data_IF_496780271432
#
_entry.id   IF_496780271432
#
_cell.length_a   1.000
_cell.length_b   1.000
_cell.length_c   1.000
_cell.angle_alpha   90.00
_cell.angle_beta   90.00
_cell.angle_gamma   90.00
#
_symmetry.space_group_name_H-M   'P 1'
#
loop_
_entity.id
_entity.type
_entity.pdbx_description
1 polymer ?
#
# COMPACT_ATOMS: atom_id res chain seq x y z
N UNK A 1 26.29 49.05 -45.61
CA UNK A 1 25.65 50.17 -44.90
C UNK A 1 24.17 50.37 -44.99
N UNK A 2 24.53 50.86 -43.60
CA UNK A 2 22.68 50.77 -42.90
C UNK A 2 22.41 52.09 -43.46
N UNK A 3 20.77 52.03 -43.77
CA UNK A 3 19.81 52.93 -44.35
C UNK A 3 18.68 52.15 -44.24
N UNK A 4 17.52 52.41 -43.87
CA UNK A 4 17.02 53.68 -43.13
C UNK A 4 15.49 53.53 -43.56
N UNK A 5 14.80 54.04 -43.44
CA UNK A 5 12.70 54.43 -42.97
C UNK A 5 11.52 53.27 -42.80
N UNK A 6 11.20 53.84 -42.00
CA UNK A 6 9.78 53.68 -41.44
C UNK A 6 8.39 53.75 -42.55
N UNK A 7 7.69 53.41 -41.68
CA UNK A 7 6.24 54.08 -42.16
C UNK A 7 5.12 52.82 -42.98
N UNK A 8 4.36 52.04 -42.04
CA UNK A 8 2.74 52.47 -42.22
C UNK A 8 1.73 51.82 -41.17
N UNK A 9 1.43 52.56 -40.53
CA UNK A 9 -0.04 52.46 -39.85
C UNK A 9 -1.13 51.96 -40.27
N UNK A 10 -2.20 51.28 -39.33
CA UNK A 10 -3.36 51.64 -39.01
C UNK A 10 -4.09 50.68 -38.63
N UNK A 11 -5.24 50.24 -37.76
CA UNK A 11 -6.03 51.52 -37.02
C UNK A 11 -6.04 50.88 -35.86
N UNK A 12 -6.91 51.82 -34.79
CA UNK A 12 -7.45 52.27 -34.47
C UNK A 12 -8.90 52.00 -33.61
N UNK A 13 -9.53 52.49 -32.59
CA UNK A 13 -10.44 52.26 -31.57
C UNK A 13 -9.98 51.52 -30.13
N UNK A 14 -9.62 52.19 -29.47
CA UNK A 14 -10.25 53.31 -28.46
C UNK A 14 -11.23 52.49 -27.45
N UNK A 15 -11.37 52.79 -26.27
CA UNK A 15 -11.99 52.44 -25.01
C UNK A 15 -11.20 52.95 -24.41
N UNK A 16 -11.35 53.29 -23.07
CA UNK A 16 -12.30 54.40 -22.27
C UNK A 16 -11.08 55.59 -20.72
N UNK A 17 -11.83 56.15 -21.05
CA UNK A 17 -10.89 57.12 -19.73
C UNK A 17 -11.41 57.57 -18.47
N UNK A 18 -10.38 56.60 -17.64
CA UNK A 18 -11.05 57.04 -15.98
C UNK A 18 -9.59 56.26 -15.30
N UNK A 19 -8.93 57.87 -14.86
CA UNK A 19 -7.56 57.45 -14.11
C UNK A 19 -8.44 58.49 -12.58
N UNK A 20 -9.20 57.65 -12.20
CA UNK A 20 -9.62 58.48 -10.74
C UNK A 20 -8.65 58.24 -9.65
N UNK A 21 -8.07 58.70 -8.51
CA UNK A 21 -7.89 58.99 -7.42
C UNK A 21 -7.82 57.10 -7.02
N UNK A 22 -6.19 56.70 -6.91
CA UNK A 22 -6.22 55.03 -6.09
C UNK A 22 -5.15 56.16 -4.86
N UNK A 23 -5.71 56.78 -3.96
CA UNK A 23 -5.14 56.57 -2.81
C UNK A 23 -6.01 56.32 -1.67
N UNK A 24 -5.17 55.97 -0.52
CA UNK A 24 -5.62 55.07 0.58
C UNK A 24 -6.75 54.01 0.67
N UNK A 25 -6.59 52.68 1.02
CA UNK A 25 -7.14 51.56 1.69
C UNK A 25 -5.59 50.74 2.00
N UNK A 26 -4.66 50.51 2.66
CA UNK A 26 -4.29 49.43 3.18
C UNK A 26 -5.06 49.10 4.50
N UNK A 27 -5.48 48.04 3.90
CA UNK A 27 -6.30 46.92 4.93
C UNK A 27 -4.77 45.89 6.03
N UNK A 28 -4.26 47.31 6.90
CA UNK A 28 -3.66 46.34 7.45
C UNK A 28 -4.60 45.13 8.15
N UNK A 29 -4.82 44.10 7.45
CA UNK A 29 -4.67 42.73 8.27
C UNK A 29 -3.70 42.52 9.08
N UNK A 30 -3.75 43.13 10.40
CA UNK A 30 -2.81 42.43 11.50
C UNK A 30 -3.64 40.87 11.46
N UNK A 31 -2.80 39.92 11.15
CA UNK A 31 -3.15 38.51 11.00
C UNK A 31 -2.52 38.51 13.23
N UNK A 32 -3.92 38.80 13.50
CA UNK A 32 -4.00 37.97 15.01
C UNK A 32 -3.50 37.20 15.04
N UNK A 33 -2.35 36.98 15.46
CA UNK A 33 -1.76 35.32 15.79
C UNK A 33 -2.58 34.82 16.89
N UNK A 34 -2.85 34.00 16.66
CA UNK A 34 -3.34 32.22 17.70
C UNK A 34 -3.01 32.50 18.82
N UNK A 35 -3.17 32.60 19.92
CA UNK A 35 -2.37 32.69 21.26
C UNK A 35 -1.35 31.81 21.61
N UNK A 36 -0.50 32.13 22.21
CA UNK A 36 0.26 31.11 22.17
C UNK A 36 0.16 29.77 22.89
N UNK A 37 0.41 28.71 22.19
CA UNK A 37 -0.31 27.53 23.27
C UNK A 37 0.80 27.19 23.73
N UNK A 38 -0.39 27.13 24.98
CA UNK A 38 0.36 27.44 26.53
C UNK A 38 1.38 26.46 26.30
N UNK A 39 2.43 26.10 26.85
CA UNK A 39 3.24 24.62 27.08
C UNK A 39 2.55 23.71 28.36
N UNK A 40 2.68 22.56 27.33
CA UNK A 40 2.27 21.72 28.83
C UNK A 40 3.02 21.35 30.19
N UNK A 41 2.13 22.15 31.29
CA UNK A 41 2.84 22.01 32.35
C UNK A 41 3.58 20.46 32.44
N UNK A 42 4.54 19.77 32.86
CA UNK A 42 5.02 18.75 33.42
C UNK A 42 4.06 18.02 34.23
N UNK A 43 3.19 17.17 33.88
CA UNK A 43 2.27 16.36 34.86
C UNK A 43 3.25 15.92 36.06
N UNK A 44 2.66 16.35 37.15
CA UNK A 44 3.04 15.84 38.39
C UNK A 44 2.77 14.27 38.39
N UNK A 45 4.29 13.04 38.93
CA UNK A 45 4.08 12.20 38.93
C UNK A 45 2.65 11.91 40.17
N UNK A 46 2.04 10.77 40.09
CA UNK A 46 1.07 10.55 41.81
C UNK A 46 2.26 10.07 42.67
N UNK A 47 2.40 10.77 43.61
CA UNK A 47 3.69 10.38 44.25
C UNK A 47 2.84 9.88 45.69
N UNK A 48 3.31 8.26 46.40
CA UNK A 48 3.00 7.56 47.06
C UNK A 48 3.02 8.04 48.25
N UNK A 49 2.22 8.35 49.11
CA UNK A 49 2.28 8.52 50.57
C UNK A 49 2.35 7.21 51.44
N UNK A 50 3.49 7.24 52.69
CA UNK A 50 3.42 6.78 53.56
C UNK A 50 2.52 5.46 54.28
N UNK A 51 1.20 6.08 53.85
CA UNK A 51 0.07 5.19 54.07
C UNK A 51 -1.30 4.68 52.87
N UNK A 52 -0.08 4.20 51.84
CA UNK A 52 -0.09 3.62 50.57
C UNK A 52 -1.33 4.79 49.51
N UNK A 53 -1.46 5.87 50.50
CA UNK A 53 -2.40 6.82 48.97
C UNK A 53 -1.72 7.03 48.28
N UNK A 54 -2.18 6.84 47.30
CA UNK A 54 -1.42 8.17 45.92
C UNK A 54 -2.41 9.13 45.71
N UNK A 55 -1.67 10.10 45.66
CA UNK A 55 -2.06 11.67 46.09
C UNK A 55 -1.18 12.32 44.77
N UNK A 56 -2.24 13.51 44.09
CA UNK A 56 -2.68 14.31 43.15
C UNK A 56 -2.53 15.57 43.55
N UNK A 57 -2.13 16.83 43.19
CA UNK A 57 -1.98 18.58 43.59
C UNK A 57 -2.56 18.75 42.42
N UNK A 58 -4.03 19.31 42.40
CA UNK A 58 -4.29 19.81 41.33
C UNK A 58 -3.72 20.78 41.09
N UNK A 59 -3.55 20.93 39.70
CA UNK A 59 -2.84 22.32 39.34
C UNK A 59 -3.89 23.34 37.86
N UNK A 60 -3.19 24.66 38.32
CA UNK A 60 -4.17 25.55 37.36
C UNK A 60 -4.77 25.04 35.94
N UNK A 61 -6.07 25.17 35.33
CA UNK A 61 -6.65 24.52 34.65
C UNK A 61 -6.94 23.47 34.57
N UNK A 62 -7.15 22.89 35.66
CA UNK A 62 -7.10 20.96 35.66
C UNK A 62 -8.97 20.72 35.68
N UNK A 63 -9.23 19.95 35.09
CA UNK A 63 -10.63 19.42 35.88
C UNK A 63 -10.91 18.00 36.26
N UNK A 64 -11.98 17.66 37.17
CA UNK A 64 -11.92 16.56 37.85
C UNK A 64 -11.83 15.09 36.98
N UNK A 65 -12.40 15.51 35.68
CA UNK A 65 -12.72 14.35 34.29
C UNK A 65 -11.14 14.38 33.73
N UNK A 66 -10.16 15.15 33.52
CA UNK A 66 -8.91 15.28 33.04
C UNK A 66 -8.07 14.59 34.42
N UNK A 67 -7.96 14.93 35.38
CA UNK A 67 -7.54 14.29 36.08
C UNK A 67 -7.90 12.63 36.61
N UNK A 68 -8.71 12.32 36.67
CA UNK A 68 -9.31 10.93 36.54
C UNK A 68 -9.13 10.14 34.86
N UNK A 69 -8.96 10.76 34.04
CA UNK A 69 -8.18 10.37 32.77
C UNK A 69 -6.77 9.68 32.81
N UNK A 70 -6.01 10.89 33.23
CA UNK A 70 -4.72 10.79 33.52
C UNK A 70 -4.44 9.79 34.95
N UNK A 71 -5.16 9.78 35.68
CA UNK A 71 -5.09 8.23 36.99
C UNK A 71 -5.88 7.08 35.99
N UNK A 72 -6.30 7.08 35.42
CA UNK A 72 -6.47 5.67 35.13
C UNK A 72 -8.02 5.48 36.06
N UNK A 73 -8.85 6.31 36.10
CA UNK A 73 -10.03 5.86 37.45
C UNK A 73 -11.43 6.52 36.48
N UNK A 74 -12.06 6.25 37.25
CA UNK A 74 -13.62 6.73 36.55
C UNK A 74 -14.19 8.18 37.78
N UNK A 75 -14.60 9.30 36.91
CA UNK A 75 -14.45 10.72 37.89
C UNK A 75 -15.59 9.72 39.09
N UNK A 76 -16.31 9.03 38.93
CA UNK A 76 -17.37 8.69 40.40
C UNK A 76 -16.95 7.81 41.08
N UNK A 77 -15.52 7.13 40.84
CA UNK A 77 -14.32 6.42 41.67
C UNK A 77 -13.43 7.26 42.55
N UNK A 78 -13.40 8.73 41.54
CA UNK A 78 -12.64 9.62 42.13
C UNK A 78 -13.35 10.35 43.03
N UNK A 79 -14.56 11.07 43.02
CA UNK A 79 -15.38 11.61 43.85
C UNK A 79 -15.83 10.88 44.87
N UNK A 80 -16.03 9.34 44.80
CA UNK A 80 -16.39 8.49 46.20
C UNK A 80 -14.67 8.83 47.23
N UNK A 81 -13.71 8.49 46.61
CA UNK A 81 -12.32 8.50 47.36
C UNK A 81 -12.17 9.56 48.12
N UNK A 82 -12.16 10.90 47.48
CA UNK A 82 -12.55 12.11 47.85
C UNK A 82 -13.56 13.20 48.47
N UNK A 83 -14.51 12.04 49.18
CA UNK A 83 -15.81 12.70 49.30
C UNK A 83 -16.38 14.21 48.58
N UNK A 84 -16.08 13.94 47.22
CA UNK A 84 -16.60 15.46 46.37
C UNK A 84 -17.76 15.09 46.26
N UNK A 85 -18.41 16.11 46.88
CA UNK A 85 -20.05 16.34 46.08
C UNK A 85 -20.31 16.93 45.03
N UNK A 86 -19.54 17.40 44.46
CA UNK A 86 -19.39 18.23 42.80
C UNK A 86 -17.94 17.66 41.85
N UNK A 87 -18.10 18.28 40.32
CA UNK A 87 -17.10 17.80 39.58
C UNK A 87 -16.00 19.11 39.68
N UNK A 88 -16.10 20.01 40.98
CA UNK A 88 -15.59 21.08 41.25
C UNK A 88 -14.14 21.18 41.41
N UNK A 89 -13.38 20.96 40.92
CA UNK A 89 -11.82 21.03 41.60
C UNK A 89 -10.76 22.30 41.51
N UNK A 90 -10.10 22.85 42.85
CA UNK A 90 -9.42 24.00 43.14
C UNK A 90 -7.91 23.43 42.77
N UNK A 91 -7.20 24.66 42.02
CA UNK A 91 -5.83 24.58 42.01
C UNK A 91 -4.99 24.49 43.48
N UNK A 92 -4.51 23.89 43.73
CA UNK A 92 -3.47 23.63 44.91
C UNK A 92 -4.63 22.20 45.88
N UNK A 93 -5.44 21.60 45.19
CA UNK A 93 -6.10 20.73 46.33
C UNK A 93 -5.22 19.37 45.90
N UNK A 94 -5.80 18.73 47.26
CA UNK A 94 -4.75 17.08 47.13
C UNK A 94 -5.94 16.23 46.76
N UNK A 95 -5.82 15.27 46.22
CA UNK A 95 -6.61 14.38 45.60
C UNK A 95 -6.17 12.86 46.09
N UNK A 96 -6.82 11.75 46.64
CA UNK A 96 -6.65 10.59 46.53
C UNK A 96 -6.75 10.14 44.99
N UNK A 97 -6.59 9.41 44.33
CA UNK A 97 -6.74 8.65 43.22
C UNK A 97 -6.95 6.92 43.28
N UNK A 98 -6.14 6.73 44.52
CA UNK A 98 -6.35 5.31 44.97
C UNK A 98 -5.25 5.20 46.18
N UNK A 99 -5.48 3.80 46.85
CA UNK A 99 -4.28 3.50 47.90
C UNK A 99 -3.61 2.15 46.82
N UNK A 100 -2.46 2.52 47.21
CA UNK A 100 -1.46 1.23 46.46
C UNK A 100 -1.77 0.55 47.63
N UNK A 101 -2.12 -0.74 48.11
CA UNK A 101 -2.24 -1.76 49.00
C UNK A 101 -0.38 -2.11 48.87
N UNK A 102 -0.47 -2.38 50.03
CA UNK A 102 1.12 -2.74 50.05
C UNK A 102 0.86 -4.76 49.68
N UNK A 103 1.50 -5.00 49.00
CA UNK A 103 1.73 -6.34 48.59
C UNK A 103 2.37 -6.59 49.76
N UNK A 104 1.67 -7.88 50.32
CA UNK A 104 2.84 -8.61 51.76
C UNK A 104 3.86 -8.86 51.00
N UNK A 105 5.19 -8.01 51.69
CA UNK A 105 6.63 -8.45 51.65
C UNK A 105 6.56 -9.74 52.68
N UNK A 106 7.03 -10.69 51.54
CA UNK A 106 7.21 -12.46 52.24
C UNK A 106 8.12 -12.74 53.49
N UNK A 107 7.70 -12.98 54.47
CA UNK A 107 9.17 -13.06 55.47
C UNK A 107 10.36 -13.40 55.25
N UNK A 108 11.33 -13.66 55.69
CA UNK A 108 12.73 -14.56 55.50
C UNK A 108 12.70 -15.60 55.55
N UNK A 109 12.36 -16.74 54.51
CA UNK A 109 13.05 -18.24 54.23
C UNK A 109 14.65 -18.21 54.39
N UNK A 110 15.25 -18.81 54.69
CA UNK A 110 16.37 -19.07 54.31
C UNK A 110 16.51 -19.50 53.16
N UNK A 111 17.86 -18.84 52.65
CA UNK A 111 18.31 -18.24 50.91
C UNK A 111 18.01 -20.27 50.30
N UNK A 112 17.52 -20.51 50.02
CA UNK A 112 17.18 -21.16 48.72
C UNK A 112 18.50 -20.40 47.28
N UNK A 113 20.10 -20.72 47.07
CA UNK A 113 20.62 -20.54 46.22
C UNK A 113 19.20 -20.20 45.48
N UNK A 114 18.97 -18.53 44.46
CA UNK A 114 18.60 -17.95 44.01
C UNK A 114 18.42 -19.28 42.82
N UNK A 115 16.93 -19.77 42.58
CA UNK A 115 16.40 -20.32 41.42
C UNK A 115 16.46 -19.30 40.58
N UNK A 116 16.88 -18.82 39.06
CA UNK A 116 16.74 -18.11 38.54
C UNK A 116 15.31 -17.76 38.31
N UNK A 117 15.09 -16.29 38.59
CA UNK A 117 13.43 -16.20 38.01
C UNK A 117 13.34 -16.19 36.78
N UNK A 118 12.55 -16.93 36.55
CA UNK A 118 11.67 -17.01 34.76
C UNK A 118 11.24 -16.29 34.80
N UNK A 119 11.37 -15.47 33.14
CA UNK A 119 10.98 -14.54 32.78
C UNK A 119 9.15 -14.49 33.20
N UNK A 120 8.81 -13.18 33.37
CA UNK A 120 7.32 -13.62 33.33
C UNK A 120 7.06 -13.46 31.94
N UNK A 121 6.34 -14.57 31.34
CA UNK A 121 6.01 -14.58 29.68
C UNK A 121 5.48 -13.24 29.37
N UNK A 122 6.18 -12.47 28.29
CA UNK A 122 5.80 -11.25 27.69
C UNK A 122 4.48 -12.15 26.77
N UNK A 123 3.49 -11.63 26.60
CA UNK A 123 2.37 -12.17 25.96
C UNK A 123 3.08 -12.49 24.32
N UNK A 124 3.39 -13.59 23.96
CA UNK A 124 2.86 -13.89 22.84
C UNK A 124 2.10 -13.50 21.70
N UNK A 125 3.34 -12.45 20.45
CA UNK A 125 2.51 -11.72 19.45
C UNK A 125 1.58 -13.03 19.15
N UNK A 126 0.38 -12.59 18.47
CA UNK A 126 -0.49 -13.47 18.37
C UNK A 126 0.36 -13.28 16.71
N UNK A 127 -0.10 -14.56 16.04
CA UNK A 127 0.16 -14.79 15.12
C UNK A 127 -0.77 -15.53 13.89
N UNK A 128 -0.99 -15.24 12.20
CA UNK A 128 -1.91 -15.84 11.76
C UNK A 128 -1.33 -16.59 11.00
N UNK A 129 -2.30 -17.03 9.72
CA UNK A 129 -1.51 -18.23 8.46
C UNK A 129 -2.14 -17.55 7.45
N UNK A 130 -1.82 -17.87 6.43
CA UNK A 130 -1.55 -17.24 5.07
C UNK A 130 -1.56 -18.52 3.90
N UNK A 131 -2.77 -19.00 3.38
CA UNK A 131 -2.59 -19.46 2.42
C UNK A 131 -3.02 -18.90 1.21
N UNK A 132 -1.79 -19.65 0.24
CA UNK A 132 -2.20 -19.16 -1.61
C UNK A 132 -2.28 -20.44 -2.16
N UNK A 133 -2.64 -20.62 -3.49
CA UNK A 133 -2.81 -21.30 -4.29
C UNK A 133 -3.44 -20.92 -5.44
N UNK A 134 -3.02 -21.32 -6.68
CA UNK A 134 -3.57 -21.04 -7.93
C UNK A 134 -4.10 -21.85 -8.33
N UNK A 135 -5.04 -21.18 -9.59
CA UNK A 135 -6.36 -22.56 -9.72
C UNK A 135 -6.58 -21.98 -11.20
N UNK A 136 -7.22 -23.09 -11.74
CA UNK A 136 -7.39 -22.87 -13.52
C UNK A 136 -8.99 -21.91 -13.68
N UNK A 137 -8.89 -20.93 -14.09
CA UNK A 137 -9.82 -20.16 -14.16
C UNK A 137 -10.76 -20.48 -15.55
N UNK A 138 -11.36 -21.56 -16.08
CA UNK A 138 -11.78 -22.22 -16.79
C UNK A 138 -12.74 -20.81 -17.92
N UNK A 139 -14.25 -20.70 -17.20
CA UNK A 139 -14.77 -19.65 -17.36
C UNK A 139 -14.34 -18.28 -17.46
N UNK A 140 -13.10 -17.53 -16.98
CA UNK A 140 -12.50 -16.48 -16.91
C UNK A 140 -13.18 -15.27 -16.10
N UNK A 141 -13.68 -16.00 -15.32
CA UNK A 141 -14.98 -14.95 -14.01
C UNK A 141 -14.21 -14.57 -13.28
N UNK A 142 -12.40 -14.87 -12.81
CA UNK A 142 -11.00 -14.55 -11.72
C UNK A 142 -12.18 -14.47 -10.50
N UNK A 143 -12.92 -15.72 -10.57
CA UNK A 143 -12.84 -16.20 -9.39
C UNK A 143 -13.08 -17.93 -9.01
N UNK A 144 -12.34 -18.44 -7.68
CA UNK A 144 -12.71 -19.58 -7.61
C UNK A 144 -13.49 -20.05 -7.37
N UNK A 145 -14.07 -21.31 -8.18
CA UNK A 145 -15.13 -22.32 -7.88
C UNK A 145 -15.07 -23.54 -7.68
N UNK A 146 -14.94 -23.94 -6.06
CA UNK A 146 -14.26 -25.21 -5.47
C UNK A 146 -14.80 -26.65 -6.17
N UNK A 147 -16.28 -26.26 -6.72
CA UNK A 147 -16.32 -27.47 -7.58
C UNK A 147 -16.69 -28.33 -8.81
N UNK A 148 -15.30 -26.86 -9.41
CA UNK A 148 -15.37 -26.80 -10.88
C UNK A 148 -13.83 -26.49 -11.57
N UNK A 149 -12.85 -25.87 -10.77
CA UNK A 149 -11.62 -24.89 -10.66
C UNK A 149 -10.50 -25.89 -10.09
N UNK A 150 -9.36 -26.95 -10.89
CA UNK A 150 -8.74 -27.85 -10.64
C UNK A 150 -7.62 -26.60 -9.32
N UNK A 151 -6.95 -27.14 -8.40
CA UNK A 151 -5.23 -26.06 -8.29
C UNK A 151 -4.37 -26.38 -9.65
N UNK A 152 -3.33 -25.48 -9.41
CA UNK A 152 -2.51 -25.65 -10.61
C UNK A 152 -1.14 -25.37 -9.57
N UNK A 153 -0.05 -26.56 -9.87
CA UNK A 153 0.92 -26.59 -9.71
C UNK A 153 2.02 -25.75 -10.12
N UNK A 154 2.90 -25.40 -9.77
CA UNK A 154 4.40 -24.73 -10.53
C UNK A 154 4.06 -23.02 -10.44
N UNK A 155 2.86 -22.42 -10.00
CA UNK A 155 3.50 -20.75 -9.53
C UNK A 155 4.19 -20.93 -8.18
N UNK A 156 4.79 -19.59 -8.69
CA UNK A 156 6.19 -19.00 -7.71
C UNK A 156 5.43 -18.13 -7.07
N UNK A 157 5.42 -18.58 -5.64
CA UNK A 157 5.01 -17.52 -4.42
C UNK A 157 5.97 -16.43 -3.95
N UNK A 158 5.71 -15.13 -3.43
CA UNK A 158 6.36 -14.20 -2.70
C UNK A 158 5.82 -13.39 -1.58
N UNK A 159 6.33 -13.77 -0.56
CA UNK A 159 5.32 -12.84 0.68
C UNK A 159 6.10 -12.31 1.58
N UNK A 160 5.44 -10.78 1.24
CA UNK A 160 6.64 -9.90 2.20
C UNK A 160 5.82 -9.24 2.81
N UNK A 161 6.53 -8.44 4.32
CA UNK A 161 5.77 -7.48 4.66
C UNK A 161 6.22 -6.48 4.31
N UNK A 162 5.32 -5.30 5.18
CA UNK A 162 5.77 -3.83 5.26
C UNK A 162 7.06 -3.55 5.54
N UNK A 163 7.80 -3.93 6.58
CA UNK A 163 8.64 -4.05 7.57
C UNK A 163 10.07 -4.77 6.79
N UNK A 164 9.65 -5.42 6.16
CA UNK A 164 10.81 -6.26 5.22
C UNK A 164 11.06 -7.43 6.28
N UNK A 165 10.93 -7.88 7.18
CA UNK A 165 10.89 -8.40 8.55
C UNK A 165 10.72 -10.06 7.62
N UNK A 166 9.50 -9.97 7.48
CA UNK A 166 9.35 -11.57 6.55
C UNK A 166 9.29 -11.51 5.40
N UNK A 167 10.19 -12.47 4.02
CA UNK A 167 10.41 -12.59 3.49
C UNK A 167 10.49 -13.73 2.60
N UNK A 168 9.30 -14.84 2.71
CA UNK A 168 9.23 -15.57 2.19
C UNK A 168 8.83 -16.01 1.03
N UNK A 169 9.11 -17.72 0.47
CA UNK A 169 8.56 -17.87 -0.87
C UNK A 169 8.03 -19.63 -0.95
N UNK A 170 7.88 -19.77 -1.77
CA UNK A 170 7.59 -21.07 -2.33
C UNK A 170 6.48 -21.45 -3.14
N UNK A 171 5.92 -22.83 -3.90
CA UNK A 171 5.50 -22.79 -4.69
C UNK A 171 4.33 -23.56 -4.92
N UNK A 172 2.89 -23.34 -5.86
CA UNK A 172 1.89 -23.90 -5.74
C UNK A 172 1.64 -25.30 -6.15
N UNK A 173 0.91 -25.90 -5.29
CA UNK A 173 0.50 -27.13 -5.76
C UNK A 173 -0.38 -27.57 -6.23
N UNK A 174 -0.78 -29.44 -6.71
CA UNK A 174 -1.85 -29.11 -7.37
C UNK A 174 -3.26 -29.69 -6.51
N UNK A 175 -2.80 -30.15 -5.75
CA UNK A 175 -3.43 -30.97 -4.31
C UNK A 175 -3.76 -30.48 -3.42
N UNK A 176 -2.99 -29.41 -2.99
CA UNK A 176 -3.19 -28.56 -1.32
C UNK A 176 -2.97 -27.11 -1.96
N UNK A 177 -3.66 -25.98 -1.00
CA UNK A 177 -2.85 -24.77 -0.54
C UNK A 177 -1.60 -24.86 -0.40
N UNK A 178 -0.77 -23.88 -0.26
CA UNK A 178 0.73 -23.55 0.24
C UNK A 178 0.19 -22.62 1.17
N UNK A 179 0.60 -23.04 2.62
CA UNK A 179 0.17 -22.41 3.90
C UNK A 179 1.49 -21.97 4.36
N UNK A 180 1.68 -20.56 4.85
CA UNK A 180 2.50 -19.41 5.66
C UNK A 180 1.96 -19.70 6.76
N UNK A 181 2.75 -20.61 7.94
CA UNK A 181 1.78 -20.26 9.45
C UNK A 181 3.07 -19.41 10.24
N UNK A 182 2.33 -19.05 11.49
CA UNK A 182 3.36 -18.37 12.44
C UNK A 182 3.57 -17.14 11.82
N UNK A 183 2.89 -16.92 11.30
CA UNK A 183 2.96 -14.57 10.81
C UNK A 183 3.22 -13.62 11.76
N UNK A 184 3.82 -12.64 12.34
CA UNK A 184 3.12 -11.55 13.10
C UNK A 184 2.07 -10.84 12.35
N UNK A 185 1.24 -10.46 13.33
CA UNK A 185 -0.05 -9.73 12.44
C UNK A 185 0.96 -8.48 11.92
N UNK A 186 -0.06 -8.19 10.67
CA UNK A 186 0.55 -6.67 9.96
C UNK A 186 0.20 -6.75 8.96
N UNK A 187 0.36 -5.77 7.91
CA UNK A 187 0.28 -5.83 6.56
C UNK A 187 1.01 -6.58 5.36
N UNK A 188 0.76 -7.58 4.23
CA UNK A 188 1.51 -8.04 3.78
C UNK A 188 1.39 -8.03 2.17
N UNK A 189 2.18 -8.24 1.58
CA UNK A 189 2.35 -8.33 0.09
C UNK A 189 2.16 -9.80 -1.27
N UNK A 190 1.39 -10.51 -1.32
CA UNK A 190 1.84 -11.98 -2.14
C UNK A 190 1.69 -11.24 -3.54
N UNK A 191 2.70 -11.82 -3.81
CA UNK A 191 2.82 -11.51 -5.40
C UNK A 191 3.34 -13.30 -5.92
N UNK A 192 2.80 -13.62 -7.24
CA UNK A 192 2.44 -14.68 -7.89
C UNK A 192 3.14 -14.64 -9.16
N UNK A 193 4.36 -15.53 -9.37
CA UNK A 193 4.65 -16.12 -10.78
C UNK A 193 4.44 -16.74 -11.56
N UNK A 194 3.59 -16.47 -12.32
CA UNK A 194 2.59 -17.35 -12.87
C UNK A 194 3.69 -18.53 -14.11
N UNK A 195 3.34 -19.68 -14.01
CA UNK A 195 4.67 -20.91 -14.30
C UNK A 195 3.91 -20.58 -16.38
N UNK A 196 5.21 -21.09 -16.71
CA UNK A 196 4.99 -20.89 -18.21
C UNK A 196 4.17 -22.27 -18.83
N UNK A 197 3.52 -20.99 -20.00
CA UNK A 197 2.22 -21.73 -20.77
C UNK A 197 1.24 -21.55 -20.15
N UNK A 198 0.90 -20.70 -18.82
CA UNK A 198 -0.01 -19.96 -18.45
C UNK A 198 -0.36 -18.09 -18.68
N UNK A 199 -1.81 -17.65 -18.54
CA UNK A 199 -1.51 -16.53 -18.64
C UNK A 199 -2.37 -16.05 -17.64
N UNK A 200 -2.48 -15.10 -16.36
CA UNK A 200 -3.03 -14.71 -15.05
C UNK A 200 -4.81 -14.20 -15.92
N UNK A 201 -5.57 -14.19 -15.09
CA UNK A 201 -7.06 -13.96 -15.35
C UNK A 201 -6.52 -12.96 -13.94
N UNK A 202 -6.65 -13.37 -13.22
CA UNK A 202 -6.32 -12.28 -11.95
C UNK A 202 -5.23 -11.60 -11.86
N UNK A 203 -4.84 -10.14 -11.09
CA UNK A 203 -3.94 -9.89 -10.11
C UNK A 203 -2.81 -10.46 -9.65
N UNK A 204 -1.81 -9.88 -9.86
CA UNK A 204 -0.49 -11.20 -9.62
C UNK A 204 -0.29 -10.52 -8.55
N UNK A 205 -0.45 -9.53 -7.83
CA UNK A 205 0.05 -9.02 -6.77
C UNK A 205 -1.60 -8.45 -6.09
N UNK A 206 -1.15 -8.84 -4.58
CA UNK A 206 -2.52 -8.54 -3.65
C UNK A 206 -1.67 -7.92 -1.94
N UNK A 207 -1.97 -7.00 -1.95
CA UNK A 207 -1.92 -6.50 -0.62
C UNK A 207 -3.05 -7.14 0.56
N UNK A 208 -2.43 -7.18 1.59
CA UNK A 208 -3.52 -8.32 2.54
C UNK A 208 -2.91 -7.53 4.02
N UNK A 209 -4.02 -7.85 4.89
CA UNK A 209 -3.65 -7.52 6.33
C UNK A 209 -4.27 -8.62 7.37
N UNK A 210 -3.23 -8.88 7.67
CA UNK A 210 -2.79 -10.10 8.85
C UNK A 210 -3.46 -9.85 10.20
N UNK A 211 -4.62 -10.02 10.60
CA UNK A 211 -4.44 -10.25 12.38
C UNK A 211 -4.21 -11.31 12.87
N UNK A 212 -3.50 -11.39 14.66
CA UNK A 212 -3.24 -12.70 14.92
C UNK A 212 -4.62 -13.50 15.35
N UNK A 213 -4.22 -14.74 14.96
CA UNK A 213 -5.18 -15.97 14.78
C UNK A 213 -6.19 -16.00 13.39
N UNK A 214 -5.81 -14.97 12.34
CA UNK A 214 -6.47 -15.11 11.24
C UNK A 214 -5.82 -16.46 10.16
N UNK A 215 -7.06 -16.72 9.46
CA UNK A 215 -6.56 -17.72 8.36
C UNK A 215 -7.21 -17.20 7.22
N UNK A 216 -6.18 -16.26 6.16
CA UNK A 216 -6.83 -15.96 5.47
C UNK A 216 -5.85 -16.98 3.65
N UNK A 217 -6.88 -16.94 2.70
CA UNK A 217 -6.60 -17.46 1.62
C UNK A 217 -6.82 -16.49 0.50
N UNK A 218 -5.86 -16.72 -0.20
CA UNK A 218 -5.33 -15.73 -1.20
C UNK A 218 -5.11 -16.48 -2.30
N UNK A 219 -6.21 -16.04 -3.54
CA UNK A 219 -6.30 -17.06 -4.61
C UNK A 219 -5.58 -16.44 -6.10
N UNK A 220 -5.40 -16.61 -6.84
CA UNK A 220 -4.86 -16.63 -7.94
C UNK A 220 -5.48 -17.41 -9.33
N UNK A 221 -6.25 -17.04 -10.40
CA UNK A 221 -6.73 -17.57 -11.28
C UNK A 221 -5.58 -17.81 -12.61
N UNK A 222 -5.33 -18.89 -13.49
CA UNK A 222 -4.84 -18.33 -15.02
C UNK A 222 -5.25 -19.70 -15.45
N UNK A 223 -5.17 -19.13 -16.67
CA UNK A 223 -5.69 -19.88 -18.04
C UNK A 223 -4.19 -20.61 -18.98
N UNK A 224 -4.46 -21.65 -19.83
CA UNK A 224 -3.36 -22.00 -20.74
C UNK A 224 -3.67 -21.03 -21.77
N UNK A 225 -1.89 -20.63 -22.22
CA UNK A 225 -1.88 -19.71 -23.26
C UNK A 225 -2.66 -19.78 -24.40
N UNK A 226 -3.44 -18.90 -25.04
CA UNK A 226 -3.77 -19.48 -26.39
C UNK A 226 -3.06 -19.69 -27.63
N UNK A 227 -2.08 -21.19 -27.32
CA UNK A 227 -1.44 -21.89 -28.28
C UNK A 227 -2.19 -21.70 -29.71
N UNK A 228 -1.98 -21.16 -30.38
CA UNK A 228 -2.47 -20.74 -31.83
C UNK A 228 -1.34 -21.77 -32.72
N UNK A 229 -2.83 -22.95 -33.12
CA UNK A 229 -2.49 -23.82 -34.03
C UNK A 229 -1.58 -23.82 -35.11
N UNK A 230 -1.85 -22.49 -35.82
CA UNK A 230 -1.66 -22.47 -37.05
C UNK A 230 0.26 -21.90 -37.28
N UNK A 231 0.93 -21.93 -36.05
CA UNK A 231 2.67 -22.35 -35.81
C UNK A 231 2.87 -22.99 -35.68
N UNK A 232 2.28 -24.34 -35.18
CA UNK A 232 3.03 -25.41 -34.36
C UNK A 232 2.79 -26.52 -35.55
N UNK A 233 3.99 -27.32 -35.83
CA UNK A 233 4.52 -28.02 -36.86
C UNK A 233 4.06 -28.07 -38.44
N UNK A 234 4.78 -27.64 -39.24
CA UNK A 234 5.43 -27.81 -40.44
C UNK A 234 6.70 -28.55 -40.40
N UNK A 235 6.59 -29.75 -40.04
CA UNK A 235 7.54 -30.65 -40.55
C UNK A 235 7.48 -31.16 -42.33
N UNK A 236 8.30 -30.40 -42.68
CA UNK A 236 9.42 -30.79 -44.00
C UNK A 236 8.76 -30.78 -45.51
N UNK A 237 7.58 -29.97 -45.52
CA UNK A 237 6.60 -29.85 -46.57
C UNK A 237 7.11 -28.13 -47.14
N UNK A 238 7.33 -28.39 -48.38
CA UNK A 238 7.92 -27.29 -49.27
C UNK A 238 6.52 -26.50 -49.81
N UNK A 239 5.55 -26.17 -49.04
CA UNK A 239 4.59 -25.13 -49.25
C UNK A 239 5.30 -23.99 -49.71
N UNK A 240 5.61 -23.26 -50.89
CA UNK A 240 5.68 -22.56 -51.42
C UNK A 240 4.72 -21.35 -51.10
N UNK A 241 4.91 -20.34 -50.24
CA UNK A 241 3.83 -19.56 -49.80
C UNK A 241 3.07 -18.78 -51.20
N UNK A 242 1.69 -18.47 -51.44
CA UNK A 242 1.49 -18.48 -52.31
C UNK A 242 2.08 -16.84 -52.81
N UNK A 243 2.30 -15.68 -52.14
CA UNK A 243 2.84 -14.69 -51.95
C UNK A 243 4.06 -14.25 -52.59
N UNK A 244 5.23 -15.84 -52.57
CA UNK A 244 6.15 -16.07 -53.28
C UNK A 244 5.72 -16.20 -54.27
N UNK A 245 4.73 -17.08 -55.11
CA UNK A 245 4.44 -17.39 -56.35
C UNK A 245 4.16 -16.16 -56.75
N UNK A 246 3.25 -15.21 -56.24
CA UNK A 246 2.84 -14.30 -56.84
C UNK A 246 4.20 -13.05 -57.21
N UNK A 247 4.49 -12.82 -56.17
CA UNK A 247 6.08 -11.92 -56.01
C UNK A 247 6.82 -12.51 -57.60
N UNK A 248 7.39 -13.88 -57.40
CA UNK A 248 7.90 -14.27 -58.44
C UNK A 248 7.15 -13.80 -60.19
N UNK A 249 5.73 -14.48 -60.03
CA UNK A 249 5.17 -13.85 -61.15
C UNK A 249 5.37 -12.12 -61.69
N UNK A 250 5.48 -11.22 -60.47
CA UNK A 250 5.25 -10.23 -61.09
C UNK A 250 6.68 -9.34 -61.36
N UNK A 251 7.92 -10.34 -60.85
CA UNK A 251 9.20 -10.07 -61.43
C UNK A 251 9.21 -10.72 -62.43
N UNK A 252 8.69 -11.56 -63.20
CA UNK A 252 9.03 -11.97 -64.63
C UNK A 252 7.95 -11.10 -65.37
N UNK A 253 6.83 -10.94 -64.71
CA UNK A 253 5.88 -9.68 -65.48
C UNK A 253 6.90 -8.63 -66.22
N UNK A 254 7.20 -8.01 -65.11
CA UNK A 254 8.01 -6.92 -65.19
C UNK A 254 9.89 -7.19 -66.27
N UNK A 255 10.39 -8.17 -66.21
CA UNK A 255 11.65 -8.26 -66.77
C UNK A 255 11.09 -8.58 -68.56
N UNK A 256 9.88 -9.39 -68.42
CA UNK A 256 9.33 -9.47 -69.98
C UNK A 256 9.05 -8.08 -70.37
N UNK A 257 7.90 -7.33 -69.84
CA UNK A 257 8.07 -6.02 -70.13
C UNK A 257 9.35 -5.13 -70.50
N UNK A 258 10.01 -5.14 -69.48
CA UNK A 258 11.55 -4.47 -70.11
C UNK A 258 11.89 -5.17 -70.93
N UNK A 259 12.11 -6.42 -71.21
CA UNK A 259 13.02 -6.77 -72.75
C UNK A 259 12.12 -6.79 -73.67
N UNK A 260 10.55 -6.83 -73.75
CA UNK A 260 9.85 -6.13 -74.79
C UNK A 260 10.37 -4.91 -75.37
N UNK A 261 10.84 -3.56 -74.35
CA UNK A 261 10.52 -2.34 -74.42
C UNK A 261 11.86 -2.19 -75.09
N UNK A 262 13.10 -3.04 -74.63
CA UNK A 262 14.22 -3.08 -75.29
C UNK A 262 14.20 -2.98 -76.49
N UNK A 263 13.63 -4.20 -76.92
CA UNK A 263 13.73 -5.19 -78.37
C UNK A 263 13.12 -4.08 -79.27
N UNK A 264 11.33 -3.67 -79.22
CA UNK A 264 11.24 -2.60 -79.21
C UNK A 264 11.47 -1.38 -80.33
N UNK A 265 12.81 -0.95 -78.81
CA UNK A 265 13.46 0.29 -79.05
C UNK A 265 14.63 0.10 -79.97
N UNK A 266 15.10 -1.09 -80.72
CA UNK A 266 15.94 -1.28 -81.16
C UNK A 266 15.64 -0.44 -82.48
N UNK A 267 16.54 0.30 -83.14
CA UNK A 267 16.45 1.01 -84.09
C UNK A 267 16.60 -0.06 -85.36
N UNK A 268 16.47 0.19 -86.52
CA UNK A 268 16.52 -0.57 -87.81
C UNK A 268 17.84 -0.90 -88.35
N UNK A 269 18.74 -0.07 -88.03
CA UNK A 269 20.16 -0.07 -88.42
C UNK A 269 20.91 -1.54 -88.04
N UNK A 270 20.95 -2.21 -86.87
CA UNK A 270 21.36 -3.26 -86.05
C UNK A 270 21.25 -4.41 -86.70
N UNK A 271 20.17 -4.77 -87.93
CA UNK A 271 20.02 -6.29 -87.71
C UNK A 271 20.56 -6.38 -89.61
N UNK A 272 21.96 -6.89 -89.38
CA UNK A 272 22.63 -7.45 -90.60
C UNK A 272 23.16 -8.64 -89.96
#
# INVERSE_FOLDING_TARGET
MRGSIRWFWWAGFAIGLIVGIWGALHVNTAVHAAPPREPLTPFPTPTPREDGAIIYRVQPGDTLWRIAAIAGVSVEQLRALNKLTSDVVTPGQILILGYAVPEATPTPAQTPTPTPLLPTPTPEPRKGTICVFLYEDDNGNARYDEDLEPYLAGGQVSLRNRSNTVDLTGTTRADEPLCFEDLPEGEYNIAMGIPEGLNPTTATNWPVRLEGGDVLYVTFGAQPNAESPWFAQGEGGSSVPIFALVGVGLILLGLGLAWYAYRSARPPYLQR
#
